data_IF_874789983358
#
_entry.id   IF_874789983358
#
_cell.length_a   1.000
_cell.length_b   1.000
_cell.length_c   1.000
_cell.angle_alpha   90.00
_cell.angle_beta   90.00
_cell.angle_gamma   90.00
#
_symmetry.space_group_name_H-M   'P 1'
#
loop_
_entity.id
_entity.type
_entity.pdbx_description
1 polymer ?
#
# COMPACT_ATOMS: atom_id res chain seq x y z
N UNK A 1 -4.98 -11.49 17.47
CA UNK A 1 -5.98 -11.34 16.80
C UNK A 1 -6.29 -11.24 15.40
N UNK A 2 -6.31 -10.20 14.43
CA UNK A 2 -5.97 -10.25 13.18
C UNK A 2 -4.34 -10.32 12.71
N UNK A 3 -3.39 -10.31 13.41
CA UNK A 3 -2.33 -10.32 12.95
C UNK A 3 -2.24 -12.40 13.33
N UNK A 4 -2.86 -12.97 14.09
CA UNK A 4 -2.65 -14.06 14.19
C UNK A 4 -3.52 -15.09 12.97
N UNK A 5 -4.48 -14.14 12.96
CA UNK A 5 -5.42 -14.59 12.17
C UNK A 5 -4.62 -14.74 10.54
N UNK A 6 -3.91 -13.94 9.99
CA UNK A 6 -3.42 -13.66 9.12
C UNK A 6 -2.51 -14.75 8.47
N UNK A 7 -1.26 -14.88 9.96
CA UNK A 7 -0.48 -15.86 10.08
C UNK A 7 -0.60 -17.44 9.54
N UNK A 8 -1.99 -17.82 10.52
CA UNK A 8 -2.64 -18.40 10.40
C UNK A 8 -3.58 -18.93 8.81
N UNK A 9 -4.03 -17.86 7.99
CA UNK A 9 -4.32 -17.91 6.70
C UNK A 9 -3.24 -18.13 5.53
N UNK A 10 -1.72 -17.71 5.69
CA UNK A 10 -0.61 -18.04 5.29
C UNK A 10 -0.30 -19.36 5.18
N UNK A 11 -0.28 -19.87 6.70
CA UNK A 11 0.38 -21.60 6.30
C UNK A 11 -1.18 -22.37 6.21
N UNK A 12 -2.63 -21.75 6.10
CA UNK A 12 -3.78 -22.55 5.38
C UNK A 12 -3.64 -22.76 4.03
N UNK A 13 -2.67 -21.38 3.19
CA UNK A 13 -2.95 -21.47 2.16
C UNK A 13 -1.61 -22.15 1.38
N UNK A 14 -0.31 -22.17 2.25
CA UNK A 14 0.37 -22.78 1.54
C UNK A 14 0.42 -24.81 1.93
N UNK A 15 -0.62 -25.11 2.14
CA UNK A 15 -0.92 -26.63 2.68
C UNK A 15 -1.75 -26.84 1.93
N UNK A 16 -2.86 -25.75 0.99
CA UNK A 16 -3.69 -25.97 -0.21
C UNK A 16 -2.67 -26.17 -1.56
N UNK A 17 -1.87 -25.52 -1.66
CA UNK A 17 -1.21 -25.53 -2.69
C UNK A 17 -0.61 -26.67 -2.97
N UNK A 18 0.62 -27.04 -1.69
CA UNK A 18 1.22 -28.43 -1.65
C UNK A 18 -0.30 -29.63 -1.84
N UNK A 19 -1.55 -29.70 -1.11
CA UNK A 19 -2.35 -30.44 -1.59
C UNK A 19 -2.68 -30.63 -3.38
N UNK A 20 -2.41 -29.72 -3.83
CA UNK A 20 -3.16 -29.06 -5.42
C UNK A 20 -1.63 -30.07 -6.01
N UNK A 21 -0.72 -29.47 -5.54
CA UNK A 21 0.46 -30.40 -6.59
C UNK A 21 0.55 -31.68 -6.27
N UNK A 22 0.08 -32.21 -5.07
CA UNK A 22 0.19 -33.68 -5.29
C UNK A 22 -0.66 -34.15 -5.84
N UNK A 23 -2.27 -33.70 -5.87
CA UNK A 23 -3.73 -34.15 -6.63
C UNK A 23 -3.41 -33.87 -7.97
N UNK A 24 -2.61 -33.18 -8.87
CA UNK A 24 -1.78 -32.66 -10.41
C UNK A 24 -0.80 -33.86 -10.33
N UNK A 25 -0.09 -34.13 -9.81
CA UNK A 25 1.31 -35.23 -9.54
C UNK A 25 0.49 -36.67 -9.69
N UNK A 26 -0.21 -37.00 -9.28
CA UNK A 26 -1.42 -38.25 -9.02
C UNK A 26 -2.12 -38.51 -10.49
N UNK A 27 -2.75 -37.16 -10.72
CA UNK A 27 -3.74 -36.76 -11.82
C UNK A 27 -2.28 -37.12 -12.96
N UNK A 28 -1.19 -36.74 -13.58
CA UNK A 28 -0.26 -36.77 -13.99
C UNK A 28 0.09 -38.69 -14.62
N UNK A 29 0.56 -39.01 -13.13
CA UNK A 29 0.67 -40.37 -12.75
C UNK A 29 -0.31 -41.27 -13.52
N UNK A 30 -1.66 -41.42 -13.28
CA UNK A 30 -3.00 -42.03 -13.89
C UNK A 30 -3.15 -42.32 -15.38
N UNK A 31 -2.79 -40.57 -16.01
CA UNK A 31 -2.82 -40.44 -17.65
C UNK A 31 -1.90 -41.56 -17.86
N UNK A 32 -0.17 -41.86 -17.45
CA UNK A 32 0.62 -42.86 -17.78
C UNK A 32 0.43 -43.92 -17.85
N UNK A 33 -0.46 -44.63 -16.26
CA UNK A 33 -0.79 -45.85 -16.44
C UNK A 33 -1.71 -46.44 -17.16
N UNK A 34 -2.84 -45.17 -17.76
CA UNK A 34 -3.79 -45.53 -18.81
C UNK A 34 -3.01 -45.48 -20.40
N UNK A 35 -2.21 -44.77 -20.84
CA UNK A 35 -1.47 -45.57 -22.11
C UNK A 35 -0.66 -46.62 -22.19
N UNK A 36 -0.13 -47.02 -21.30
CA UNK A 36 0.31 -48.38 -21.11
C UNK A 36 -0.41 -49.66 -20.93
N UNK A 37 -2.19 -49.62 -20.27
CA UNK A 37 -3.02 -50.62 -20.37
C UNK A 37 -3.56 -50.89 -21.76
N UNK A 38 -3.41 -50.60 -22.76
CA UNK A 38 -3.80 -50.44 -24.09
C UNK A 38 -4.12 -52.00 -24.58
N UNK A 39 -3.01 -52.70 -24.15
CA UNK A 39 -2.63 -54.32 -25.65
C UNK A 39 -3.29 -55.17 -24.74
N UNK A 40 -4.16 -55.64 -23.87
CA UNK A 40 -4.82 -57.06 -23.50
C UNK A 40 -5.80 -57.90 -22.44
N UNK A 41 -6.70 -57.01 -22.45
CA UNK A 41 -7.83 -57.19 -21.51
C UNK A 41 -9.10 -57.55 -22.18
N UNK A 42 -9.96 -58.25 -21.76
CA UNK A 42 -11.19 -58.82 -22.54
C UNK A 42 -12.17 -57.30 -22.72
N UNK A 43 -12.87 -57.10 -23.51
CA UNK A 43 -13.58 -55.72 -24.18
C UNK A 43 -14.38 -55.50 -22.97
N UNK A 44 -15.38 -56.00 -22.12
CA UNK A 44 -16.04 -55.79 -21.12
C UNK A 44 -15.13 -55.31 -19.94
N UNK A 45 -14.29 -56.05 -19.60
CA UNK A 45 -13.06 -55.38 -19.02
C UNK A 45 -12.54 -53.66 -18.86
N UNK A 46 -11.89 -54.11 -20.35
CA UNK A 46 -11.67 -52.25 -20.58
C UNK A 46 -12.78 -51.34 -20.57
N UNK A 47 -13.88 -52.06 -20.83
CA UNK A 47 -15.44 -50.84 -21.08
C UNK A 47 -15.37 -50.48 -19.56
N UNK A 48 -15.18 -51.09 -18.80
CA UNK A 48 -15.90 -51.06 -17.24
C UNK A 48 -14.44 -50.37 -16.55
N UNK A 49 -12.99 -50.67 -16.81
CA UNK A 49 -11.99 -49.94 -16.61
C UNK A 49 -12.22 -48.11 -17.31
N UNK A 50 -12.53 -48.07 -18.23
CA UNK A 50 -12.50 -46.86 -18.55
C UNK A 50 -13.98 -46.08 -18.44
N UNK A 51 -15.11 -46.61 -17.78
CA UNK A 51 -15.88 -45.85 -17.05
C UNK A 51 -15.41 -45.27 -16.06
N UNK A 52 -14.79 -46.18 -14.86
CA UNK A 52 -14.01 -46.12 -13.87
C UNK A 52 -13.43 -44.97 -13.72
N UNK A 53 -12.29 -44.92 -14.86
CA UNK A 53 -11.45 -44.04 -14.65
C UNK A 53 -11.64 -42.41 -15.40
N UNK A 54 -13.37 -42.84 -16.24
CA UNK A 54 -13.63 -41.61 -16.33
C UNK A 54 -14.73 -40.98 -15.29
N UNK A 55 -14.90 -41.83 -14.37
CA UNK A 55 -15.82 -41.24 -13.34
C UNK A 55 -14.74 -40.31 -12.25
N UNK A 56 -13.39 -41.22 -11.94
CA UNK A 56 -12.69 -41.12 -11.08
C UNK A 56 -11.86 -39.98 -11.36
N UNK A 57 -11.57 -39.34 -12.86
CA UNK A 57 -11.30 -38.27 -13.48
C UNK A 57 -12.42 -36.69 -13.38
N UNK A 58 -13.47 -36.97 -13.67
CA UNK A 58 -14.55 -36.47 -13.57
C UNK A 58 -14.41 -35.57 -11.62
N UNK A 59 -14.74 -37.03 -10.42
CA UNK A 59 -14.28 -36.47 -9.16
C UNK A 59 -13.04 -35.32 -9.09
N UNK A 60 -11.94 -35.94 -9.60
CA UNK A 60 -10.22 -35.52 -9.60
C UNK A 60 -10.30 -33.67 -10.30
N UNK A 61 -11.40 -33.53 -11.23
CA UNK A 61 -11.60 -32.31 -11.80
C UNK A 61 -12.53 -31.42 -10.68
N UNK A 62 -13.79 -31.81 -10.21
CA UNK A 62 -14.31 -31.28 -9.41
C UNK A 62 -13.35 -30.88 -8.32
N UNK A 63 -12.46 -32.14 -7.39
CA UNK A 63 -12.16 -31.33 -6.85
C UNK A 63 -10.90 -30.60 -6.90
N UNK A 64 -10.22 -30.65 -8.01
CA UNK A 64 -9.31 -29.63 -8.59
C UNK A 64 -10.11 -27.74 -8.13
N UNK A 65 -11.21 -27.75 -9.02
CA UNK A 65 -11.80 -26.83 -9.47
C UNK A 65 -12.45 -26.39 -8.05
N UNK A 66 -12.63 -27.06 -7.26
CA UNK A 66 -13.30 -26.74 -5.85
C UNK A 66 -11.60 -26.09 -4.84
N UNK A 67 -10.47 -26.70 -5.03
CA UNK A 67 -9.65 -25.98 -4.72
C UNK A 67 -9.00 -24.80 -5.10
N UNK A 68 -9.09 -24.62 -6.29
CA UNK A 68 -8.66 -23.50 -7.27
C UNK A 68 -9.53 -22.14 -6.79
N UNK A 69 -10.93 -22.62 -6.77
CA UNK A 69 -11.97 -21.47 -6.17
C UNK A 69 -11.85 -21.55 -4.64
N UNK A 70 -11.03 -21.63 -3.82
CA UNK A 70 -10.69 -21.63 -1.90
C UNK A 70 -9.11 -20.73 -2.24
N UNK A 71 -8.26 -21.29 -3.41
CA UNK A 71 -6.78 -20.62 -3.48
C UNK A 71 -7.53 -19.23 -3.98
N UNK A 72 -8.44 -19.03 -4.70
CA UNK A 72 -8.75 -17.37 -5.36
C UNK A 72 -9.55 -16.40 -3.95
N UNK A 73 -10.16 -17.42 -3.20
CA UNK A 73 -10.98 -16.54 -2.04
C UNK A 73 -9.90 -16.34 -1.30
N UNK A 74 -8.81 -17.24 -0.81
CA UNK A 74 -8.09 -17.03 -0.13
C UNK A 74 -7.08 -15.87 -0.45
N UNK A 75 -6.45 -16.01 -1.71
CA UNK A 75 -5.55 -14.80 -2.32
C UNK A 75 -6.45 -13.84 -2.39
N UNK A 76 -8.15 -13.75 -2.71
CA UNK A 76 -9.03 -11.84 -2.49
C UNK A 76 -8.76 -11.49 -0.73
N UNK A 77 -8.73 -12.79 0.04
CA UNK A 77 -8.65 -12.17 0.93
C UNK A 77 -7.12 -11.66 1.90
N UNK A 78 -6.10 -12.09 1.65
CA UNK A 78 -4.94 -11.92 1.35
C UNK A 78 -4.42 -10.30 0.66
N UNK A 79 -5.12 -10.41 -0.22
CA UNK A 79 -4.63 -9.49 -1.17
C UNK A 79 -5.31 -8.04 -0.68
N UNK A 80 -6.68 -8.07 -0.25
CA UNK A 80 -6.71 -6.70 0.51
C UNK A 80 -6.26 -6.22 1.70
N UNK A 81 -4.77 -6.63 1.88
CA UNK A 81 -3.75 -6.25 2.44
C UNK A 81 -2.87 -5.34 2.02
N UNK A 82 -2.24 -5.21 0.33
CA UNK A 82 -1.12 -4.53 -0.84
C UNK A 82 -2.53 -3.78 -1.18
N UNK A 83 -1.55 -2.79 -0.86
CA UNK A 83 -1.90 -1.28 -1.44
C UNK A 83 -1.23 -0.99 -2.98
N UNK A 84 -2.50 -0.50 -3.34
CA UNK A 84 -1.87 0.03 -5.31
C UNK A 84 -0.70 0.65 -5.26
N UNK A 85 -0.13 1.22 -5.94
CA UNK A 85 0.76 2.12 -6.32
C UNK A 85 0.19 3.46 -6.14
N UNK A 86 -1.07 3.94 -6.38
CA UNK A 86 -1.78 4.88 -6.31
C UNK A 86 -2.13 5.47 -4.75
N UNK A 87 -2.55 4.17 -4.10
CA UNK A 87 -2.78 4.21 -2.96
C UNK A 87 -1.91 4.32 -1.78
N UNK A 88 -0.46 3.73 -2.02
CA UNK A 88 0.50 4.16 -1.84
C UNK A 88 1.35 5.46 -1.45
N UNK A 89 0.92 6.60 -2.70
CA UNK A 89 1.37 7.69 -3.40
C UNK A 89 0.38 8.65 -2.29
N UNK A 90 -0.89 8.63 -2.17
CA UNK A 90 -1.89 9.03 -1.47
C UNK A 90 -1.16 8.96 -0.05
N UNK A 91 -1.26 7.84 0.29
CA UNK A 91 -0.64 7.24 1.78
C UNK A 91 0.90 8.45 1.75
N UNK A 92 1.67 8.41 1.07
CA UNK A 92 2.85 9.31 1.76
C UNK A 92 2.29 10.59 1.22
N UNK A 93 1.46 10.96 0.47
CA UNK A 93 1.05 12.39 0.55
C UNK A 93 -0.12 12.61 1.89
N UNK A 94 -0.57 11.91 2.57
CA UNK A 94 -1.48 12.06 3.26
C UNK A 94 -0.42 12.00 4.62
N UNK A 95 0.69 11.47 4.74
CA UNK A 95 2.30 11.31 5.68
C UNK A 95 2.73 12.61 5.93
N UNK A 96 3.15 13.53 4.45
CA UNK A 96 3.59 14.75 4.46
C UNK A 96 2.46 15.71 4.84
N UNK A 97 1.21 15.99 4.59
CA UNK A 97 0.54 16.78 5.15
C UNK A 97 0.06 16.75 6.49
N UNK A 98 0.16 15.75 7.52
CA UNK A 98 0.11 15.49 8.85
C UNK A 98 1.46 16.47 9.47
N UNK A 99 2.57 16.06 8.55
CA UNK A 99 3.62 16.33 8.92
C UNK A 99 3.54 18.00 9.10
N UNK A 100 3.36 18.44 7.62
CA UNK A 100 3.30 20.03 7.70
C UNK A 100 2.14 20.78 9.17
N UNK A 101 1.03 19.93 8.53
CA UNK A 101 0.29 20.63 9.85
C UNK A 101 0.76 20.82 11.28
N UNK A 102 1.29 19.57 11.83
CA UNK A 102 1.78 19.49 12.67
C UNK A 102 2.85 20.52 13.56
N UNK A 103 3.50 20.84 12.36
CA UNK A 103 4.73 21.74 12.10
C UNK A 103 4.24 23.05 12.13
N UNK A 104 2.66 23.63 11.18
CA UNK A 104 2.35 24.93 11.80
C UNK A 104 1.62 25.13 13.01
N UNK A 105 1.26 23.75 13.97
CA UNK A 105 1.10 23.92 15.10
C UNK A 105 2.24 24.61 16.25
N UNK A 106 3.66 23.73 15.52
CA UNK A 106 4.49 24.34 17.07
C UNK A 106 5.10 25.95 16.42
N UNK A 107 4.68 26.10 15.69
CA UNK A 107 4.95 27.61 14.86
C UNK A 107 4.00 28.97 15.20
N UNK A 108 2.78 27.98 15.51
CA UNK A 108 1.74 29.04 16.33
C UNK A 108 1.18 28.80 17.42
N UNK A 109 2.30 27.67 18.24
CA UNK A 109 1.94 27.15 19.36
C UNK A 109 0.59 26.73 19.77
N UNK A 110 -0.41 26.34 19.06
CA UNK A 110 -1.30 25.22 18.76
C UNK A 110 -0.98 23.85 19.51
N UNK A 111 -1.95 23.69 20.84
CA UNK A 111 -1.66 22.11 21.08
C UNK A 111 -0.11 21.64 21.43
N UNK A 112 0.33 22.81 21.73
CA UNK A 112 1.89 23.08 22.45
C UNK A 112 2.68 22.07 22.90
N UNK A 113 1.68 21.27 23.73
CA UNK A 113 2.13 19.92 24.58
C UNK A 113 2.15 18.67 23.18
N UNK A 114 1.87 18.91 22.08
CA UNK A 114 2.01 17.97 21.64
C UNK A 114 2.30 17.70 20.17
N UNK A 115 2.16 18.96 19.65
CA UNK A 115 2.10 19.71 18.61
C UNK A 115 3.95 18.75 17.75
N UNK A 116 5.35 18.99 18.98
CA UNK A 116 6.28 18.77 18.65
C UNK A 116 6.69 17.05 18.63
N UNK A 117 5.99 16.68 19.31
CA UNK A 117 6.34 14.98 19.45
C UNK A 117 5.49 14.24 18.28
N UNK A 118 4.21 15.19 17.70
CA UNK A 118 3.36 14.77 16.65
C UNK A 118 4.00 15.29 14.89
N UNK A 119 4.81 16.23 15.09
CA UNK A 119 5.30 16.56 14.14
C UNK A 119 6.77 15.39 13.84
N UNK A 120 7.74 15.33 14.64
CA UNK A 120 8.52 14.73 14.44
C UNK A 120 7.99 13.16 14.23
N UNK A 121 7.21 12.34 15.03
CA UNK A 121 6.36 11.09 14.23
C UNK A 121 6.20 11.06 13.33
N UNK A 122 5.34 11.99 12.67
CA UNK A 122 4.87 11.91 11.03
C UNK A 122 5.79 12.49 10.40
N UNK A 123 7.11 13.27 10.32
CA UNK A 123 8.42 13.65 9.72
C UNK A 123 8.97 12.91 9.75
N UNK A 124 9.46 11.37 10.34
CA UNK A 124 9.84 10.09 10.24
C UNK A 124 9.14 9.71 9.04
N UNK A 125 8.12 9.49 8.69
CA UNK A 125 7.97 8.73 7.92
C UNK A 125 7.45 9.37 6.20
N UNK A 126 7.70 10.78 6.42
CA UNK A 126 7.38 11.65 5.24
C UNK A 126 8.57 12.09 4.71
N UNK A 127 9.00 11.47 3.36
CA UNK A 127 9.96 11.91 2.64
C UNK A 127 9.84 12.88 2.33
N UNK A 128 11.71 13.86 2.42
CA UNK A 128 11.82 15.41 2.04
C UNK A 128 10.85 16.05 1.21
N UNK A 129 9.94 16.81 1.36
CA UNK A 129 9.28 17.49 0.42
C UNK A 129 9.65 18.01 -0.80
N UNK A 130 11.71 18.17 -1.27
CA UNK A 130 12.25 18.71 -1.69
C UNK A 130 12.47 17.33 -2.90
N UNK A 131 12.71 16.55 -2.53
CA UNK A 131 12.82 15.05 -2.92
C UNK A 131 11.80 14.63 -4.02
N UNK A 132 10.40 14.39 -3.31
CA UNK A 132 9.13 14.38 -3.97
C UNK A 132 8.92 15.04 -5.26
N UNK A 133 9.08 16.49 -4.67
CA UNK A 133 8.84 17.56 -5.76
C UNK A 133 9.87 17.15 -7.28
N UNK A 134 11.25 17.28 -7.05
CA UNK A 134 12.49 16.90 -7.68
C UNK A 134 12.00 15.79 -8.46
N UNK A 135 11.63 14.51 -7.48
CA UNK A 135 10.72 12.89 -8.51
C UNK A 135 10.23 13.20 -8.98
N UNK A 136 8.87 13.99 -8.75
CA UNK A 136 7.74 14.36 -9.74
C UNK A 136 8.04 14.89 -11.22
N UNK A 137 9.04 16.33 -10.21
CA UNK A 137 9.41 17.23 -11.82
C UNK A 137 10.52 16.23 -12.66
N UNK A 138 11.11 15.23 -12.43
CA UNK A 138 11.67 14.50 -13.45
C UNK A 138 11.23 13.07 -13.96
N UNK A 139 9.98 13.14 -13.23
CA UNK A 139 9.59 11.67 -13.89
C UNK A 139 8.77 12.44 -15.29
N UNK A 140 7.93 13.79 -14.76
CA UNK A 140 7.46 14.16 -15.97
C UNK A 140 8.01 15.00 -17.03
N UNK A 141 9.75 14.89 -16.84
CA UNK A 141 10.82 15.14 -17.88
C UNK A 141 11.43 14.15 -18.67
N UNK A 142 11.24 12.65 -17.80
CA UNK A 142 10.96 11.55 -18.19
C UNK A 142 9.95 10.50 -19.24
N UNK A 143 9.04 10.96 -18.84
CA UNK A 143 7.56 10.74 -20.17
C UNK A 143 8.05 11.65 -21.16
N UNK A 144 8.68 12.61 -21.57
CA UNK A 144 9.13 12.81 -22.93
C UNK A 144 10.60 12.20 -23.44
N UNK A 145 11.42 11.16 -22.99
CA UNK A 145 12.57 10.77 -23.42
C UNK A 145 12.86 9.67 -23.97
N UNK A 146 11.86 8.48 -23.41
CA UNK A 146 12.20 7.34 -23.51
C UNK A 146 12.13 5.73 -22.89
N UNK A 147 11.44 5.00 -23.95
CA UNK A 147 10.29 3.82 -24.04
C UNK A 147 11.40 2.78 -23.52
N UNK A 148 12.27 2.42 -23.13
CA UNK A 148 12.96 1.56 -22.73
C UNK A 148 13.98 1.28 -21.53
N UNK A 149 14.81 2.70 -21.07
CA UNK A 149 15.65 2.51 -20.13
C UNK A 149 14.64 2.49 -18.48
N UNK A 150 13.53 3.55 -18.85
CA UNK A 150 12.43 3.98 -17.83
C UNK A 150 12.22 2.77 -17.00
N UNK A 151 11.76 1.13 -17.33
CA UNK A 151 11.67 0.50 -16.40
C UNK A 151 12.68 0.06 -15.74
N UNK A 152 13.38 0.12 -15.69
CA UNK A 152 14.68 -0.60 -14.49
C UNK A 152 15.03 0.41 -13.64
N UNK A 153 14.81 1.63 -13.74
CA UNK A 153 14.87 3.29 -13.03
C UNK A 153 13.78 3.00 -12.11
N UNK A 154 12.40 2.77 -12.82
CA UNK A 154 11.32 2.79 -12.01
C UNK A 154 11.46 1.63 -10.68
N UNK A 155 12.34 0.42 -11.37
CA UNK A 155 11.63 -0.47 -10.20
C UNK A 155 12.49 -0.71 -9.44
N UNK A 156 13.77 0.17 -9.76
CA UNK A 156 15.08 0.18 -8.37
C UNK A 156 14.42 1.56 -7.31
N UNK A 157 13.64 2.83 -8.02
CA UNK A 157 13.26 3.54 -7.01
C UNK A 157 12.11 3.26 -6.82
N UNK A 158 11.31 2.66 -7.34
CA UNK A 158 10.17 2.25 -5.94
C UNK A 158 10.69 0.60 -5.29
N UNK A 159 11.35 0.19 -5.25
CA UNK A 159 12.14 -0.72 -4.32
C UNK A 159 12.84 0.17 -2.79
N UNK A 160 13.75 1.09 -3.16
CA UNK A 160 14.29 1.99 -2.55
C UNK A 160 13.00 2.67 -2.14
N UNK A 161 11.68 3.49 -2.34
CA UNK A 161 10.35 3.94 -1.61
C UNK A 161 9.87 2.68 -0.83
N UNK A 162 10.11 1.31 -1.28
CA UNK A 162 9.33 0.35 -0.72
C UNK A 162 9.86 0.09 0.64
N UNK A 163 11.39 0.18 0.68
CA UNK A 163 12.70 -0.01 1.98
C UNK A 163 12.11 0.92 2.86
N UNK A 164 12.13 2.63 1.77
CA UNK A 164 12.25 4.17 2.77
C UNK A 164 10.75 4.14 3.26
N UNK A 165 9.39 3.60 3.16
CA UNK A 165 8.23 3.80 3.43
C UNK A 165 8.16 3.14 4.39
N UNK A 166 8.67 2.26 4.67
CA UNK A 166 7.93 0.62 6.15
C UNK A 166 6.45 0.85 5.70
N UNK A 167 6.56 -0.08 4.89
CA UNK A 167 5.62 -1.32 5.10
C UNK A 167 4.03 -0.86 4.23
N UNK A 168 4.42 -1.19 3.09
CA UNK A 168 3.38 -1.68 2.22
C UNK A 168 1.51 -1.81 2.19
N UNK A 169 1.77 -1.85 3.79
CA UNK A 169 0.34 -2.88 3.80
C UNK A 169 -0.92 -2.12 4.35
N UNK A 170 -1.99 -2.30 4.31
CA UNK A 170 -3.29 -1.56 4.97
C UNK A 170 -3.05 -1.10 6.10
N UNK A 171 -2.36 -1.27 7.55
CA UNK A 171 -1.82 -0.80 8.30
C UNK A 171 -1.22 0.86 8.15
N UNK A 172 -0.64 0.39 7.40
CA UNK A 172 0.07 1.95 7.13
C UNK A 172 -0.69 3.25 6.32
N UNK A 173 -2.10 2.85 5.98
CA UNK A 173 -3.12 3.25 5.47
C UNK A 173 -4.12 3.86 6.61
N UNK A 174 -4.47 2.73 7.50
CA UNK A 174 -5.07 3.07 8.46
C UNK A 174 -4.53 4.25 9.81
N UNK A 175 -2.93 4.13 9.79
CA UNK A 175 -2.65 4.79 10.41
C UNK A 175 -2.50 6.53 10.29
N UNK A 176 -2.58 6.35 9.03
CA UNK A 176 -2.63 8.00 8.32
C UNK A 176 -3.92 8.32 8.64
N UNK A 177 -5.08 7.54 8.22
CA UNK A 177 -6.39 7.81 8.58
C UNK A 177 -6.98 8.42 10.17
N UNK A 178 -6.01 7.63 10.91
CA UNK A 178 -6.44 7.39 12.10
C UNK A 178 -5.83 9.17 12.79
N UNK A 179 -4.37 9.63 12.22
CA UNK A 179 -3.77 10.75 12.22
C UNK A 179 -4.71 11.81 11.48
N UNK A 180 -5.30 11.45 10.30
CA UNK A 180 -6.24 12.92 9.76
C UNK A 180 -7.52 12.93 10.28
N UNK A 181 -8.11 11.61 11.42
CA UNK A 181 -9.22 11.63 12.42
C UNK A 181 -8.89 12.84 13.08
N UNK A 182 -7.63 12.48 13.89
CA UNK A 182 -6.80 13.50 15.15
C UNK A 182 -6.96 15.32 14.78
N UNK A 183 -6.07 15.21 13.83
CA UNK A 183 -6.75 16.77 13.31
C UNK A 183 -7.60 17.27 13.42
N UNK A 184 -8.63 16.75 12.65
CA UNK A 184 -9.86 16.94 12.74
C UNK A 184 -11.13 16.83 13.88
N UNK A 185 -10.02 15.97 14.74
CA UNK A 185 -11.02 16.24 16.34
C UNK A 185 -10.47 17.12 16.79
N UNK A 186 -9.26 17.40 16.52
CA UNK A 186 -8.42 18.67 17.38
C UNK A 186 -8.68 19.78 16.61
N UNK A 187 -9.42 20.45 15.59
CA UNK A 187 -9.81 21.17 14.68
C UNK A 187 -9.06 21.64 14.14
N UNK A 188 -7.48 21.71 14.17
CA UNK A 188 -6.01 22.14 14.33
C UNK A 188 -5.97 22.73 12.45
N UNK A 189 -6.62 22.58 11.54
CA UNK A 189 -6.80 23.30 10.25
C UNK A 189 -7.89 24.74 10.72
N UNK A 190 -8.92 24.89 11.47
CA UNK A 190 -9.57 25.88 11.96
C UNK A 190 -8.65 26.99 12.94
N UNK A 191 -7.76 26.19 13.61
CA UNK A 191 -6.80 26.92 14.44
C UNK A 191 -5.61 27.89 13.64
N UNK A 192 -4.90 26.93 13.31
CA UNK A 192 -4.07 26.85 11.84
C UNK A 192 -4.81 28.93 11.45
N UNK A 193 -5.62 27.91 10.35
CA UNK A 193 -6.62 29.11 9.57
C UNK A 193 -6.74 30.66 10.16
N UNK A 194 -7.10 29.85 11.39
CA UNK A 194 -7.25 31.77 12.30
C UNK A 194 -6.10 32.49 12.33
N UNK A 195 -5.05 31.27 12.98
CA UNK A 195 -3.76 32.09 13.34
C UNK A 195 -2.94 32.39 12.40
N UNK A 196 -3.07 32.10 10.56
CA UNK A 196 -2.83 32.54 9.96
C UNK A 196 -3.42 33.78 9.50
N UNK A 197 -4.44 33.72 9.54
CA UNK A 197 -5.29 35.41 8.73
C UNK A 197 -5.09 36.15 10.25
N UNK A 198 -4.91 36.11 11.76
CA UNK A 198 -4.57 36.92 12.42
C UNK A 198 -3.06 37.88 11.90
N UNK A 199 -1.85 36.68 11.77
CA UNK A 199 -1.00 37.47 11.27
C UNK A 199 -0.81 38.10 9.92
N UNK A 200 -1.17 37.84 9.07
CA UNK A 200 -1.64 38.70 7.86
C UNK A 200 -2.11 39.94 8.13
N UNK A 201 -3.21 39.72 9.38
CA UNK A 201 -3.90 41.21 10.10
C UNK A 201 -2.64 41.71 10.60
N UNK A 202 -1.97 41.11 11.35
CA UNK A 202 -0.69 42.14 12.26
C UNK A 202 0.28 43.03 10.79
N UNK A 203 0.26 41.97 10.41
CA UNK A 203 1.84 42.37 9.21
C UNK A 203 1.08 43.47 8.21
N UNK A 204 -0.49 43.79 7.72
CA UNK A 204 -0.83 44.61 7.18
C UNK A 204 -0.68 45.93 7.83
N UNK A 205 -0.81 46.06 9.38
CA UNK A 205 -1.30 46.93 10.39
C UNK A 205 0.64 47.54 10.28
N UNK A 206 1.41 46.65 10.18
CA UNK A 206 2.84 47.23 10.12
C UNK A 206 3.37 47.63 9.24
N UNK A 207 2.74 47.17 7.76
CA UNK A 207 3.02 47.84 6.71
C UNK A 207 2.46 49.51 6.57
N UNK A 208 1.56 49.99 7.27
CA UNK A 208 1.12 51.11 7.22
C UNK A 208 1.19 51.61 7.78
N UNK A 209 2.30 51.56 8.80
CA UNK A 209 2.79 52.83 9.68
C UNK A 209 3.95 53.89 8.82
N UNK A 210 3.94 55.06 8.96
CA UNK A 210 5.14 55.57 8.47
C UNK A 210 6.35 55.92 9.43
N UNK A 211 7.37 55.81 9.27
CA UNK A 211 8.27 55.83 9.92
C UNK A 211 8.59 57.14 10.58
N UNK A 212 8.69 57.09 11.86
CA UNK A 212 8.64 58.27 12.65
C UNK A 212 9.80 59.37 12.19
N UNK A 213 9.03 60.72 11.66
CA UNK A 213 10.01 61.76 10.96
C UNK A 213 11.16 61.86 12.29
N UNK A 214 12.69 61.57 12.98
CA UNK A 214 13.51 62.14 12.93
C UNK A 214 13.65 63.82 13.22
N UNK A 215 12.74 64.39 13.71
CA UNK A 215 13.11 66.02 13.65
C UNK A 215 14.78 66.40 14.74
N UNK A 216 15.87 66.19 13.53
CA UNK A 216 17.06 66.84 14.22
C UNK A 216 16.81 67.81 14.34
N UNK A 217 16.80 68.43 15.28
CA UNK A 217 17.02 70.04 15.79
C UNK A 217 18.46 69.99 15.95
N UNK A 218 19.00 71.05 15.13
CA UNK A 218 20.58 71.38 15.01
C UNK A 218 20.54 73.05 15.63
N UNK A 219 21.32 72.80 16.19
CA UNK A 219 21.34 74.06 17.90
C UNK A 219 22.43 74.54 16.69
#
# INVERSE_FOLDING_TARGET
MLQEENEILHEKLQLVEERCEEAEARSRQLEKQVASFGEGVTLEARLLSRQALKDEATIALETLQHSEDEIRSLRNRTQRMILTQEEMEEVVLKRCWLARYWNFCVQYAIHAEIAKAKHDYWSSFAPLPLEMVLGAGQRAKEENLSESTAAEEREKVLKDLKELSGDGNIESMLLVEKGLRELAYLKVEDAIALSMAQQRRLNQLKSGMPEPFIITSSS
#
